data_IF_900847217872
#
_entry.id   IF_900847217872
#
_cell.length_a   1.000
_cell.length_b   1.000
_cell.length_c   1.000
_cell.angle_alpha   90.00
_cell.angle_beta   90.00
_cell.angle_gamma   90.00
#
_symmetry.space_group_name_H-M   'P 1'
#
loop_
_entity.id
_entity.type
_entity.pdbx_description
1 polymer ?
#
# COMPACT_ATOMS: atom_id res chain seq x y z
N UNK A 1 -8.77 1.04 -2.97
CA UNK A 1 -8.15 0.41 -2.92
C UNK A 1 -8.13 -0.73 -2.25
N UNK A 2 -8.77 -2.41 -2.88
CA UNK A 2 -8.95 -3.35 -2.43
C UNK A 2 -7.67 -4.10 -2.42
N UNK A 3 -7.55 -5.28 -1.24
CA UNK A 3 -6.33 -5.80 -1.01
C UNK A 3 -7.04 -7.50 -1.03
N UNK A 4 -6.76 -8.12 -1.90
CA UNK A 4 -6.87 -9.71 -2.17
C UNK A 4 -5.86 -10.30 -1.85
N UNK A 5 -4.62 -10.41 -1.85
CA UNK A 5 -4.06 -10.34 -0.71
C UNK A 5 -2.87 -9.36 -0.22
N UNK A 6 -2.03 -10.08 0.84
CA UNK A 6 -0.86 -9.33 1.26
C UNK A 6 -0.45 -9.65 2.06
N UNK A 7 1.21 -10.02 2.03
CA UNK A 7 2.26 -10.72 2.64
C UNK A 7 3.71 -10.02 2.18
N UNK A 8 4.18 -9.52 3.46
CA UNK A 8 5.63 -8.53 3.55
C UNK A 8 6.55 -8.81 4.60
N UNK A 9 7.81 -9.31 4.17
CA UNK A 9 8.34 -9.10 5.58
C UNK A 9 8.46 -8.18 6.61
N UNK A 10 7.63 -8.52 7.56
CA UNK A 10 7.51 -7.60 8.57
C UNK A 10 8.48 -6.95 9.19
N UNK A 11 7.95 -5.38 9.63
CA UNK A 11 8.76 -4.03 9.60
C UNK A 11 10.06 -3.56 8.71
N UNK A 12 10.41 -4.63 7.40
CA UNK A 12 11.52 -4.68 7.01
C UNK A 12 11.03 -4.30 5.29
N UNK A 13 10.00 -4.99 5.07
CA UNK A 13 9.67 -4.70 3.49
C UNK A 13 8.42 -3.83 4.07
N UNK A 14 7.83 -3.06 3.00
CA UNK A 14 7.12 -1.66 3.32
C UNK A 14 5.89 -1.77 1.80
N UNK A 15 4.63 -1.47 1.56
CA UNK A 15 3.76 -0.38 0.58
C UNK A 15 3.67 0.78 1.16
N UNK A 16 4.02 1.92 0.76
CA UNK A 16 3.25 3.19 0.87
C UNK A 16 2.51 3.30 0.28
N UNK A 17 1.55 4.56 0.55
CA UNK A 17 0.37 4.64 -0.11
C UNK A 17 0.54 6.36 0.00
N UNK A 18 0.00 7.34 -1.19
CA UNK A 18 -0.34 8.82 -1.43
C UNK A 18 -1.26 9.18 -1.85
N UNK A 19 -2.01 9.99 -1.92
CA UNK A 19 -2.63 10.81 -2.80
C UNK A 19 -2.74 12.26 -3.02
N UNK A 20 -1.65 12.77 -2.49
CA UNK A 20 -0.89 14.09 -2.96
C UNK A 20 0.64 14.24 -3.64
N UNK A 21 1.24 12.90 -3.93
CA UNK A 21 2.11 12.66 -4.58
C UNK A 21 3.93 13.00 -3.56
N UNK A 22 3.39 13.11 -2.22
CA UNK A 22 4.11 13.11 -1.10
C UNK A 22 3.88 12.44 -0.32
N UNK A 23 5.29 11.07 -0.31
CA UNK A 23 5.48 10.00 0.75
C UNK A 23 6.29 10.21 1.87
N UNK A 24 6.48 11.77 2.61
CA UNK A 24 6.78 12.14 3.77
C UNK A 24 5.61 11.92 4.58
N UNK A 25 4.82 11.90 4.46
CA UNK A 25 3.29 11.70 5.10
C UNK A 25 2.24 10.78 4.17
N UNK A 26 2.50 9.57 4.30
CA UNK A 26 1.85 8.69 3.25
C UNK A 26 0.45 8.69 4.13
N UNK A 27 -0.75 8.15 3.68
CA UNK A 27 -1.69 7.95 3.73
C UNK A 27 -1.93 6.05 4.54
N UNK A 28 -0.90 5.35 4.10
CA UNK A 28 -0.64 4.36 4.97
C UNK A 28 0.85 4.09 4.25
N UNK A 29 0.94 3.11 5.22
CA UNK A 29 2.68 2.39 5.41
C UNK A 29 2.01 1.40 5.88
N UNK A 30 2.47 -0.30 5.24
CA UNK A 30 1.61 -1.63 5.37
C UNK A 30 2.52 -2.49 5.23
N UNK A 31 2.69 -2.92 6.47
CA UNK A 31 3.87 -4.50 6.38
C UNK A 31 3.38 -5.54 7.20
N UNK A 32 4.04 -6.73 6.55
CA UNK A 32 3.48 -7.85 7.58
C UNK A 32 2.89 -8.28 6.56
N UNK A 33 1.64 -9.89 7.44
CA UNK A 33 1.07 -10.71 6.53
C UNK A 33 -0.85 -10.26 6.84
N UNK A 34 -0.57 -9.61 7.85
CA UNK A 34 -2.15 -8.74 8.33
C UNK A 34 -3.08 -8.21 6.44
N UNK A 35 -3.85 -8.56 6.28
CA UNK A 35 -5.09 -8.30 4.84
C UNK A 35 -5.68 -6.78 5.17
N UNK A 36 -4.91 -5.93 4.87
CA UNK A 36 -5.14 -4.50 5.10
C UNK A 36 -7.03 -3.87 5.01
N UNK A 37 -7.49 -3.31 5.48
CA UNK A 37 -8.95 -2.69 5.04
C UNK A 37 -8.67 -1.91 3.85
N UNK A 38 -9.96 -1.88 3.30
CA UNK A 38 -10.11 -1.44 1.98
C UNK A 38 -9.90 0.35 2.35
N UNK A 39 -8.81 0.88 1.70
CA UNK A 39 -8.32 2.40 1.61
C UNK A 39 -9.05 3.17 0.13
N UNK A 40 -10.27 4.07 0.51
CA UNK A 40 -10.86 4.78 -0.57
C UNK A 40 -9.71 5.84 -0.51
N UNK A 41 -9.15 6.13 -2.37
CA UNK A 41 -9.09 7.08 -3.38
C UNK A 41 -9.57 8.20 -3.18
N UNK A 42 -9.41 8.89 -2.82
CA UNK A 42 -9.84 10.73 -2.91
C UNK A 42 -10.47 11.02 -1.74
N UNK A 43 -9.56 10.35 -0.20
CA UNK A 43 -10.07 10.99 0.82
C UNK A 43 -9.62 12.33 1.35
N UNK A 44 -8.52 13.36 0.11
CA UNK A 44 -8.14 14.89 0.16
C UNK A 44 -8.70 15.11 -1.63
N UNK A 45 -9.72 14.55 -1.86
CA UNK A 45 -10.52 15.49 -3.18
C UNK A 45 -9.47 15.19 -4.22
N UNK A 46 -8.40 14.26 -3.97
CA UNK A 46 -7.49 14.15 -5.19
C UNK A 46 -8.33 12.20 -5.84
N UNK A 47 -7.96 12.37 -7.14
CA UNK A 47 -8.59 10.75 -7.50
C UNK A 47 -7.53 10.35 -8.10
N UNK A 48 -5.98 10.35 -7.72
CA UNK A 48 -4.66 10.09 -8.12
C UNK A 48 -4.14 9.68 -6.37
N UNK A 49 -3.62 8.24 -6.81
CA UNK A 49 -3.36 7.31 -5.94
C UNK A 49 -1.76 7.20 -6.31
N UNK A 50 -0.83 7.00 -5.52
CA UNK A 50 0.63 6.36 -6.03
C UNK A 50 1.30 5.53 -4.95
N UNK A 51 1.59 4.68 -5.35
CA UNK A 51 2.09 3.58 -4.76
C UNK A 51 3.49 3.23 -4.66
N UNK A 52 4.24 2.98 -3.76
CA UNK A 52 5.77 2.47 -4.00
C UNK A 52 5.78 1.15 -2.42
N UNK A 53 6.18 0.32 -3.50
CA UNK A 53 7.01 -0.87 -2.89
C UNK A 53 8.62 -0.72 -2.72
N UNK A 54 8.91 -0.45 -1.42
CA UNK A 54 10.53 -0.73 -0.40
C UNK A 54 10.55 -2.51 0.12
N UNK A 55 11.59 -3.03 -0.40
CA UNK A 55 11.98 -4.08 0.13
C UNK A 55 13.71 -3.81 0.45
N UNK A 56 13.84 -4.70 1.28
CA UNK A 56 15.51 -4.78 1.53
C UNK A 56 15.83 -5.65 1.01
N UNK A 57 15.51 -6.78 0.11
CA UNK A 57 16.12 -7.93 -0.54
C UNK A 57 16.65 -9.44 0.34
N UNK A 58 16.04 -9.65 1.86
CA UNK A 58 16.56 -10.18 2.60
C UNK A 58 15.62 -11.46 2.42
N UNK A 59 14.26 -11.38 2.67
CA UNK A 59 13.08 -12.31 2.49
C UNK A 59 12.04 -11.89 1.59
N UNK A 60 11.33 -13.11 1.08
CA UNK A 60 10.24 -12.51 0.12
C UNK A 60 9.31 -13.52 0.54
N UNK A 61 8.67 -12.83 -0.03
CA UNK A 61 6.58 -13.55 0.17
C UNK A 61 5.84 -13.59 -0.83
N UNK A 62 4.84 -13.48 -0.63
CA UNK A 62 3.88 -13.59 -2.28
C UNK A 62 3.00 -12.47 -2.77
N UNK A 63 4.08 -11.18 -1.68
CA UNK A 63 3.44 -9.78 -2.02
C UNK A 63 1.91 -9.50 -1.75
N UNK A 64 1.40 -8.70 -2.83
CA UNK A 64 0.13 -8.09 -2.51
C UNK A 64 -0.26 -7.96 -4.29
N UNK A 65 -1.67 -8.13 -3.92
CA UNK A 65 -2.36 -8.04 -5.26
C UNK A 65 -3.50 -7.15 -4.80
N UNK A 66 -3.96 -6.34 -5.89
CA UNK A 66 -4.72 -5.14 -5.52
C UNK A 66 -5.40 -4.83 -6.24
N UNK A 67 -6.82 -4.12 -6.20
CA UNK A 67 -7.83 -3.87 -7.24
C UNK A 67 -7.74 -1.87 -7.07
N UNK A 68 -7.51 -1.12 -8.16
CA UNK A 68 -7.91 0.19 -7.99
C UNK A 68 -9.30 0.06 -9.11
N UNK A 69 -10.22 0.86 -8.36
CA UNK A 69 -11.32 1.13 -9.08
C UNK A 69 -11.65 2.39 -8.47
N UNK A 70 -12.24 3.23 -9.27
CA UNK A 70 -12.98 4.84 -9.44
C UNK A 70 -14.44 4.08 -8.26
N UNK A 71 -14.62 4.91 -7.29
CA UNK A 71 -16.28 4.96 -7.05
C UNK A 71 -17.01 5.12 -7.62
#
# INVERSE_FOLDING_TARGET
LLFHTFHLEDSHDYLLITEDGSFTEPVARLTGSVLPPSIKAGLFGNFSVQLRFVSDFSMSYEGFNITFSGG
#
